data_IF_042613483337
#
_entry.id   IF_042613483337
#
_cell.length_a   1.000
_cell.length_b   1.000
_cell.length_c   1.000
_cell.angle_alpha   90.00
_cell.angle_beta   90.00
_cell.angle_gamma   90.00
#
_symmetry.space_group_name_H-M   'P 1'
#
loop_
_entity.id
_entity.type
_entity.pdbx_description
1 polymer ?
#
# COMPACT_ATOMS: atom_id res chain seq x y z
N UNK A 1 22.60 -13.50 27.89
CA UNK A 1 22.06 -12.49 28.40
C UNK A 1 21.21 -11.93 27.39
N UNK A 2 20.05 -13.15 26.27
CA UNK A 2 19.80 -12.06 25.38
C UNK A 2 18.00 -12.95 25.00
N UNK A 3 17.62 -13.16 26.45
CA UNK A 3 16.40 -14.10 26.70
C UNK A 3 15.34 -13.20 27.29
N UNK A 4 15.96 -11.78 28.07
CA UNK A 4 14.84 -11.24 28.78
C UNK A 4 14.49 -10.09 28.04
N UNK A 5 14.95 -9.40 26.85
CA UNK A 5 14.27 -8.71 26.14
C UNK A 5 13.57 -8.98 25.27
N UNK A 6 13.42 -10.33 24.73
CA UNK A 6 12.28 -10.99 23.74
C UNK A 6 11.55 -10.99 24.48
N UNK A 7 11.48 -11.46 25.64
CA UNK A 7 10.53 -11.72 26.81
C UNK A 7 9.14 -9.99 27.23
N UNK A 8 9.96 -9.26 27.01
CA UNK A 8 9.38 -8.03 27.50
C UNK A 8 8.77 -6.87 26.09
N UNK A 9 8.86 -7.48 24.88
CA UNK A 9 8.59 -7.15 23.52
C UNK A 9 7.93 -8.02 23.01
N UNK A 10 6.98 -9.18 23.87
CA UNK A 10 6.11 -10.56 23.33
C UNK A 10 4.52 -9.66 23.83
N UNK A 11 4.00 -8.80 24.43
CA UNK A 11 2.67 -8.63 24.55
C UNK A 11 2.84 -7.31 23.33
N UNK A 12 3.83 -6.52 23.12
CA UNK A 12 3.12 -5.83 22.25
C UNK A 12 3.40 -6.29 20.85
N UNK A 13 4.23 -7.24 20.68
CA UNK A 13 4.23 -8.02 19.24
C UNK A 13 2.77 -8.65 19.07
N UNK A 14 2.03 -9.32 20.40
CA UNK A 14 0.57 -9.67 20.16
C UNK A 14 -0.43 -8.50 19.93
N UNK A 15 -0.22 -7.51 20.66
CA UNK A 15 -1.15 -6.48 20.11
C UNK A 15 -1.16 -5.89 19.08
N UNK A 16 0.39 -5.76 18.22
CA UNK A 16 0.39 -5.25 16.61
C UNK A 16 -0.03 -6.35 16.35
N UNK A 17 -0.07 -7.32 16.04
CA UNK A 17 -0.61 -8.47 15.19
C UNK A 17 -2.04 -8.30 15.05
N UNK A 18 -2.48 -8.34 16.56
CA UNK A 18 -4.35 -8.25 16.77
C UNK A 18 -4.69 -7.46 16.06
N UNK A 19 -4.01 -6.10 15.71
CA UNK A 19 -4.38 -4.66 15.27
C UNK A 19 -4.37 -4.64 14.16
N UNK A 20 -3.10 -5.57 13.48
CA UNK A 20 -3.05 -6.08 11.88
C UNK A 20 -4.30 -6.34 11.33
N UNK A 21 -4.68 -7.50 12.12
CA UNK A 21 -5.31 -8.79 12.00
C UNK A 21 -7.24 -8.19 12.07
N UNK A 22 -7.38 -7.33 12.39
CA UNK A 22 -8.44 -6.53 12.66
C UNK A 22 -8.89 -5.52 11.38
N UNK A 23 -7.94 -5.27 11.54
CA UNK A 23 -7.52 -3.82 10.48
C UNK A 23 -7.90 -4.19 8.98
N UNK A 24 -7.34 -6.02 8.80
CA UNK A 24 -7.36 -6.94 7.13
C UNK A 24 -9.16 -7.37 7.85
N UNK A 25 -9.45 -7.43 8.89
CA UNK A 25 -10.96 -7.87 8.76
C UNK A 25 -12.09 -7.07 8.31
N UNK A 26 -11.57 -5.83 8.03
CA UNK A 26 -12.11 -4.60 7.74
C UNK A 26 -11.95 -4.26 5.80
N UNK A 27 -13.17 -4.20 5.32
CA UNK A 27 -13.58 -3.92 3.94
C UNK A 27 -12.37 -2.65 3.80
N UNK A 28 -11.73 -2.33 2.79
CA UNK A 28 -11.21 -1.60 2.40
C UNK A 28 -11.28 -0.04 2.20
N UNK A 29 -12.95 -0.82 1.93
CA UNK A 29 -13.93 0.49 1.51
C UNK A 29 -14.62 1.30 2.78
N UNK A 30 -15.11 0.63 3.76
CA UNK A 30 -15.60 0.91 4.85
C UNK A 30 -15.03 1.46 6.15
N UNK A 31 -13.21 1.30 5.64
CA UNK A 31 -12.09 1.19 6.38
C UNK A 31 -12.41 2.73 6.39
N UNK A 32 -12.34 3.30 4.71
CA UNK A 32 -12.17 4.64 4.13
C UNK A 32 -13.45 5.44 4.42
N UNK A 33 -14.60 4.92 4.62
CA UNK A 33 -15.98 5.32 4.84
C UNK A 33 -15.90 5.81 6.33
N UNK A 34 -15.21 4.97 7.57
CA UNK A 34 -15.35 5.78 8.64
C UNK A 34 -14.23 6.56 8.95
N UNK A 35 -12.84 6.51 8.57
CA UNK A 35 -12.50 7.58 8.96
C UNK A 35 -12.63 9.02 7.94
N UNK A 36 -13.61 8.90 7.10
CA UNK A 36 -13.59 9.98 6.46
C UNK A 36 -15.32 10.41 7.43
N UNK A 37 -16.06 9.61 7.71
CA UNK A 37 -17.47 9.96 8.63
C UNK A 37 -16.58 10.80 9.81
N UNK A 38 -15.39 10.25 10.48
CA UNK A 38 -14.82 10.89 11.88
C UNK A 38 -14.25 12.33 11.27
N UNK A 39 -12.85 12.30 10.43
CA UNK A 39 -12.70 13.56 9.99
C UNK A 39 -13.43 14.52 9.13
N UNK A 40 -14.55 14.24 8.49
CA UNK A 40 -14.79 15.43 7.04
C UNK A 40 -14.35 14.65 5.80
N UNK A 41 -14.96 14.78 4.70
CA UNK A 41 -14.29 14.86 3.45
C UNK A 41 -12.94 15.44 3.13
N UNK A 42 -12.22 15.12 2.19
CA UNK A 42 -11.26 15.88 1.95
C UNK A 42 -10.08 15.10 1.47
N UNK A 43 -8.76 15.47 0.90
CA UNK A 43 -7.53 14.79 0.32
C UNK A 43 -6.92 14.20 1.60
N UNK A 44 -6.81 14.66 2.91
CA UNK A 44 -6.15 14.17 3.92
C UNK A 44 -6.93 13.06 4.33
N UNK A 45 -7.97 12.94 4.52
CA UNK A 45 -9.04 11.71 4.60
C UNK A 45 -8.68 10.87 3.90
N UNK A 46 -8.71 10.89 2.59
CA UNK A 46 -8.37 10.01 1.82
C UNK A 46 -7.15 9.39 1.54
N UNK A 47 -6.22 9.98 2.31
CA UNK A 47 -4.61 9.55 2.15
C UNK A 47 -4.40 9.05 3.03
N UNK A 48 -5.13 9.05 3.96
CA UNK A 48 -5.26 8.31 5.66
C UNK A 48 -6.12 7.26 5.20
N UNK A 49 -7.23 7.08 4.92
CA UNK A 49 -7.70 5.94 4.41
C UNK A 49 -7.13 4.64 3.83
N UNK A 50 -6.37 5.59 2.48
CA UNK A 50 -5.68 4.74 1.86
C UNK A 50 -4.45 3.79 2.39
N UNK A 51 -3.91 5.10 3.08
CA UNK A 51 -2.47 4.54 3.80
C UNK A 51 -2.52 3.63 5.11
N UNK A 52 -3.55 3.67 5.67
CA UNK A 52 -4.34 2.92 6.80
C UNK A 52 -4.45 1.24 6.32
N UNK A 53 -5.85 1.28 5.08
CA UNK A 53 -6.18 0.84 4.48
C UNK A 53 -4.95 -0.71 3.65
N UNK A 54 -4.42 -0.14 3.58
CA UNK A 54 -2.89 -0.80 2.70
C UNK A 54 -1.27 -1.52 3.59
N UNK A 55 -1.41 -0.17 4.76
CA UNK A 55 -0.02 -0.53 5.45
C UNK A 55 -0.06 -1.86 6.16
N UNK A 56 -1.19 -2.65 6.28
CA UNK A 56 -1.32 -4.06 6.99
C UNK A 56 -0.69 -5.04 5.80
N UNK A 57 -0.78 -5.08 4.23
CA UNK A 57 -0.30 -5.70 3.25
C UNK A 57 1.04 -5.46 3.20
N UNK A 58 1.56 -4.12 3.49
CA UNK A 58 2.77 -4.02 3.49
C UNK A 58 3.98 -4.14 4.44
N UNK A 59 3.19 -3.91 5.93
CA UNK A 59 3.63 -4.96 6.87
C UNK A 59 3.73 -6.39 6.72
N UNK A 60 3.19 -7.03 6.31
CA UNK A 60 2.64 -8.72 6.04
C UNK A 60 3.64 -8.59 5.27
N UNK A 61 4.21 -8.60 3.66
CA UNK A 61 5.02 -8.49 3.12
C UNK A 61 6.35 -8.19 3.41
N UNK A 62 6.33 -7.20 4.03
CA UNK A 62 7.80 -7.33 4.60
C UNK A 62 8.49 -8.28 5.79
N UNK A 63 7.41 -8.35 6.85
CA UNK A 63 7.87 -9.46 7.48
C UNK A 63 7.93 -10.70 6.73
N UNK A 64 7.26 -10.96 5.74
CA UNK A 64 7.62 -12.26 4.76
C UNK A 64 8.97 -12.26 4.26
N UNK A 65 9.46 -11.09 3.79
CA UNK A 65 10.56 -10.96 2.87
C UNK A 65 11.69 -11.14 3.69
N UNK A 66 11.62 -10.64 5.50
CA UNK A 66 12.53 -10.24 6.42
C UNK A 66 12.74 -12.47 6.46
N UNK A 67 11.67 -12.79 6.76
CA UNK A 67 11.65 -14.04 6.90
C UNK A 67 12.59 -14.86 6.15
N UNK A 68 12.50 -14.57 5.12
CA UNK A 68 12.96 -15.55 3.62
C UNK A 68 14.35 -15.28 3.83
N UNK A 69 15.41 -13.77 3.82
CA UNK A 69 15.95 -13.37 3.55
C UNK A 69 17.02 -13.56 4.88
N UNK A 70 16.67 -14.33 6.21
CA UNK A 70 17.28 -14.82 6.88
C UNK A 70 16.98 -16.25 7.57
N UNK A 71 16.99 -16.94 5.89
CA UNK A 71 17.22 -18.09 5.95
C UNK A 71 18.91 -18.51 6.65
N UNK A 72 18.96 -19.93 6.94
CA UNK A 72 20.33 -20.14 7.44
C UNK A 72 21.20 -20.22 6.96
N UNK A 73 21.37 -20.48 5.56
CA UNK A 73 22.59 -20.95 4.91
C UNK A 73 23.25 -19.46 3.81
N UNK A 74 22.53 -18.35 3.64
CA UNK A 74 23.49 -16.86 3.68
C UNK A 74 23.46 -16.36 4.88
N UNK A 75 23.02 -16.30 6.14
CA UNK A 75 23.39 -15.31 6.82
C UNK A 75 24.49 -16.53 8.10
N UNK A 76 24.99 -17.66 7.98
CA UNK A 76 25.52 -18.23 8.50
C UNK A 76 26.82 -18.20 7.81
N UNK A 77 26.58 -18.22 5.99
CA UNK A 77 28.45 -18.46 5.48
C UNK A 77 28.59 -16.31 5.97
N UNK A 78 28.16 -15.43 5.91
CA UNK A 78 28.39 -14.25 6.21
C UNK A 78 29.07 -13.95 7.48
N UNK A 79 28.54 -14.68 8.44
CA UNK A 79 28.99 -14.66 9.52
C UNK A 79 30.42 -15.84 9.88
N UNK A 80 30.31 -16.71 9.37
CA UNK A 80 31.72 -17.19 9.13
C UNK A 80 32.59 -16.71 8.80
N UNK A 81 32.63 -15.93 7.46
CA UNK A 81 33.32 -14.53 7.20
C UNK A 81 33.52 -13.25 8.07
N UNK A 82 33.07 -13.19 9.10
CA UNK A 82 33.20 -12.38 10.27
C UNK A 82 32.77 -11.07 9.88
N UNK A 83 31.88 -11.24 9.22
CA UNK A 83 30.88 -9.79 8.95
C UNK A 83 30.34 -9.53 10.07
N UNK A 84 29.93 -7.91 10.06
CA UNK A 84 29.47 -7.68 11.44
C UNK A 84 27.78 -8.02 11.22
N UNK A 85 27.36 -8.10 11.98
CA UNK A 85 25.56 -8.15 12.04
C UNK A 85 25.07 -6.85 11.36
N UNK A 86 25.20 -5.47 11.66
CA UNK A 86 24.62 -4.41 10.81
C UNK A 86 24.87 -4.55 9.22
N UNK A 87 26.40 -4.85 9.04
CA UNK A 87 26.89 -5.23 7.58
C UNK A 87 26.09 -6.00 6.89
N UNK A 88 25.60 -7.22 7.40
CA UNK A 88 24.62 -8.35 7.00
C UNK A 88 23.33 -7.89 7.11
N UNK A 89 22.32 -6.87 7.61
CA UNK A 89 21.64 -6.79 7.85
C UNK A 89 21.09 -5.87 6.65
N UNK A 90 22.58 -4.19 6.54
CA UNK A 90 21.75 -3.51 5.24
C UNK A 90 22.19 -3.82 4.25
N UNK A 91 23.51 -5.04 3.63
CA UNK A 91 23.37 -5.32 2.50
C UNK A 91 22.80 -6.69 1.90
N UNK A 92 22.08 -7.46 2.62
CA UNK A 92 21.32 -8.89 2.27
C UNK A 92 20.34 -9.06 2.83
N UNK A 93 20.10 -8.63 4.12
CA UNK A 93 18.82 -8.80 4.64
C UNK A 93 17.33 -7.84 3.94
N UNK A 94 18.02 -6.41 4.69
CA UNK A 94 16.87 -5.68 3.90
C UNK A 94 16.95 -5.20 2.63
N UNK A 95 17.70 -5.00 1.55
CA UNK A 95 17.52 -4.96 0.66
C UNK A 95 16.41 -6.22 -0.54
N UNK A 96 17.21 -7.57 0.08
CA UNK A 96 16.33 -8.58 -0.28
C UNK A 96 14.85 -8.67 -0.05
N UNK A 97 14.45 -8.03 1.43
CA UNK A 97 13.44 -7.66 1.84
C UNK A 97 12.30 -6.59 1.75
N UNK A 98 13.08 -5.46 0.71
CA UNK A 98 12.50 -4.57 0.53
C UNK A 98 12.24 -5.04 -1.42
N UNK A 99 12.86 -5.73 -1.94
CA UNK A 99 12.62 -5.77 -3.47
C UNK A 99 11.16 -6.31 -3.97
N UNK A 100 10.39 -7.20 -3.39
CA UNK A 100 9.13 -7.71 -3.34
C UNK A 100 7.91 -6.09 -2.44
N UNK A 101 8.51 -5.35 -2.02
CA UNK A 101 7.08 -3.81 -1.36
C UNK A 101 7.43 -2.69 -2.30
N UNK A 102 8.81 -2.73 -3.20
CA UNK A 102 9.25 -1.39 -4.04
C UNK A 102 7.94 -2.29 -5.13
N UNK A 103 7.91 -3.37 -5.78
CA UNK A 103 6.98 -3.62 -6.80
C UNK A 103 5.37 -3.93 -6.41
N UNK A 104 5.19 -4.35 -5.01
CA UNK A 104 3.77 -4.00 -4.39
C UNK A 104 3.59 -2.34 -4.35
N UNK A 105 4.45 -1.23 -4.12
CA UNK A 105 4.38 0.08 -4.55
C UNK A 105 3.69 0.42 -5.54
N UNK A 106 4.50 0.07 -6.44
CA UNK A 106 4.17 0.19 -7.79
C UNK A 106 2.47 0.07 -8.05
N UNK A 107 2.07 -1.03 -7.67
CA UNK A 107 1.35 -1.70 -7.96
C UNK A 107 0.17 -0.98 -7.10
N UNK A 108 0.54 -0.53 -5.68
CA UNK A 108 -0.31 0.23 -4.82
C UNK A 108 -1.28 1.96 -5.30
N UNK A 109 -0.45 2.02 -6.20
CA UNK A 109 -0.09 3.52 -6.57
C UNK A 109 -1.54 3.40 -7.28
N UNK A 110 -1.50 2.06 -8.36
CA UNK A 110 -3.00 2.11 -9.00
C UNK A 110 -4.23 1.61 -8.23
N UNK A 111 -3.88 1.02 -7.55
CA UNK A 111 -5.39 0.89 -6.59
C UNK A 111 -5.39 2.16 -5.74
N UNK A 112 -4.54 2.67 -5.10
CA UNK A 112 -5.13 3.94 -4.70
C UNK A 112 -5.69 5.16 -5.44
N UNK A 113 -5.54 5.20 -6.49
CA UNK A 113 -5.83 5.98 -7.63
C UNK A 113 -7.57 6.17 -8.02
N UNK A 114 -7.87 4.29 -7.51
CA UNK A 114 -9.25 3.67 -7.72
C UNK A 114 -10.26 4.33 -6.94
N UNK A 115 -9.10 3.59 -5.58
CA UNK A 115 -10.00 3.54 -4.31
C UNK A 115 -10.17 5.33 -3.93
N UNK A 116 -9.18 6.55 -4.14
CA UNK A 116 -9.32 7.52 -4.16
C UNK A 116 -11.04 7.93 -4.92
N UNK A 117 -10.79 7.97 -6.50
CA UNK A 117 -11.52 7.94 -7.36
C UNK A 117 -13.54 7.24 -6.79
N UNK A 118 -13.32 6.09 -6.66
CA UNK A 118 -14.56 5.82 -6.06
C UNK A 118 -14.87 6.68 -4.89
N UNK A 119 -14.23 7.19 -3.87
CA UNK A 119 -14.58 7.62 -2.96
C UNK A 119 -14.89 9.50 -3.37
N UNK A 120 -14.33 9.52 -4.13
CA UNK A 120 -14.39 10.61 -4.91
C UNK A 120 -16.00 10.98 -5.72
N UNK A 121 -16.58 9.92 -6.45
CA UNK A 121 -17.51 9.64 -6.78
C UNK A 121 -18.90 9.51 -6.17
N UNK A 122 -18.54 9.07 -4.54
CA UNK A 122 -19.29 8.81 -3.99
C UNK A 122 -19.26 10.56 -3.33
N UNK A 123 -19.33 11.54 -3.56
CA UNK A 123 -18.78 12.81 -3.07
C UNK A 123 -17.78 13.36 -1.56
N UNK A 124 -17.37 12.12 -1.85
CA UNK A 124 -16.40 12.27 -0.11
C UNK A 124 -14.66 12.35 -0.27
N UNK A 125 -14.31 12.80 -1.50
CA UNK A 125 -13.15 13.19 -2.00
C UNK A 125 -12.76 14.80 -1.50
N UNK A 126 -12.09 15.46 -2.61
CA UNK A 126 -11.57 16.86 -2.84
C UNK A 126 -12.94 17.56 -2.36
N UNK A 127 -13.43 18.96 -1.60
CA UNK A 127 -14.62 19.63 -1.95
C UNK A 127 -14.52 20.35 -3.40
N UNK A 128 -15.39 20.77 -4.15
CA UNK A 128 -15.66 21.84 -5.19
C UNK A 128 -14.71 23.05 -4.43
N UNK A 129 -14.23 23.67 -4.93
CA UNK A 129 -13.70 23.60 -6.59
C UNK A 129 -12.44 22.36 -6.87
N UNK A 130 -12.26 22.01 -6.06
CA UNK A 130 -10.86 21.13 -6.18
C UNK A 130 -11.11 19.94 -7.65
N UNK A 131 -10.10 20.34 -8.55
CA UNK A 131 -10.39 18.81 -9.58
C UNK A 131 -10.31 17.52 -8.87
N UNK A 132 -10.90 16.61 -9.07
CA UNK A 132 -10.71 15.20 -8.70
C UNK A 132 -12.01 14.32 -9.95
N UNK A 133 -11.08 13.53 -10.49
CA UNK A 133 -11.63 12.46 -11.37
C UNK A 133 -12.93 12.14 -11.09
N UNK A 134 -12.82 11.39 -9.63
CA UNK A 134 -13.99 10.76 -9.04
C UNK A 134 -15.28 11.59 -8.91
N UNK A 135 -14.78 12.77 -8.57
CA UNK A 135 -16.37 13.63 -8.43
C UNK A 135 -16.65 14.39 -10.23
N UNK A 136 -15.37 14.57 -10.66
CA UNK A 136 -15.96 14.84 -12.06
C UNK A 136 -16.94 13.85 -12.78
N UNK A 137 -16.53 12.30 -12.70
CA UNK A 137 -17.32 11.16 -12.96
C UNK A 137 -18.65 11.25 -12.75
N UNK A 138 -18.89 11.31 -10.98
CA UNK A 138 -20.29 11.78 -10.51
C UNK A 138 -21.20 12.91 -11.35
N UNK A 139 -20.54 14.25 -11.26
CA UNK A 139 -21.26 15.52 -11.73
C UNK A 139 -21.55 15.38 -13.51
N UNK A 140 -20.58 14.27 -14.00
CA UNK A 140 -20.96 13.99 -15.47
C UNK A 140 -22.01 12.77 -15.80
N UNK A 141 -22.44 12.10 -14.77
CA UNK A 141 -23.62 11.25 -15.02
C UNK A 141 -24.76 11.79 -15.34
N UNK A 142 -25.40 12.68 -14.80
CA UNK A 142 -26.71 12.95 -15.34
C UNK A 142 -26.73 13.33 -16.84
N UNK A 143 -25.73 13.37 -17.30
CA UNK A 143 -25.30 14.17 -18.78
C UNK A 143 -24.57 12.93 -20.11
N UNK A 144 -24.52 11.88 -19.44
CA UNK A 144 -24.22 10.72 -20.10
C UNK A 144 -24.96 10.15 -21.31
N UNK A 145 -25.83 10.89 -21.52
CA UNK A 145 -26.50 10.97 -23.14
C UNK A 145 -26.39 11.90 -23.63
N UNK A 146 -26.41 13.11 -23.06
CA UNK A 146 -25.73 14.65 -23.68
C UNK A 146 -24.59 14.70 -24.08
N UNK A 147 -23.72 14.03 -22.85
CA UNK A 147 -22.13 14.79 -23.14
C UNK A 147 -21.56 13.76 -22.23
N UNK A 148 -21.46 12.65 -22.64
CA UNK A 148 -21.19 11.48 -22.32
C UNK A 148 -19.58 11.88 -22.45
N UNK A 149 -18.58 12.49 -22.75
CA UNK A 149 -17.28 12.89 -22.69
C UNK A 149 -17.29 13.22 -21.52
N UNK A 150 -17.74 14.31 -20.77
CA UNK A 150 -17.80 14.71 -19.29
C UNK A 150 -17.36 13.23 -18.14
N UNK A 151 -18.14 12.23 -18.44
CA UNK A 151 -17.79 10.57 -17.61
C UNK A 151 -16.46 9.77 -18.32
N UNK A 152 -16.55 10.06 -19.64
CA UNK A 152 -15.34 8.94 -20.51
C UNK A 152 -13.90 9.77 -20.48
N UNK A 153 -13.41 10.47 -20.42
CA UNK A 153 -12.71 11.49 -20.46
C UNK A 153 -11.59 11.36 -18.74
N UNK A 154 -12.46 11.61 -17.41
CA UNK A 154 -12.20 11.40 -16.43
C UNK A 154 -11.54 9.62 -16.01
N UNK A 155 -12.97 8.92 -16.30
CA UNK A 155 -12.47 7.60 -16.40
C UNK A 155 -11.64 6.98 -17.22
N UNK A 156 -11.10 7.64 -18.13
CA UNK A 156 -10.10 6.93 -19.17
C UNK A 156 -8.73 7.23 -18.07
N UNK A 157 -9.18 8.50 -17.56
CA UNK A 157 -7.59 8.94 -17.08
C UNK A 157 -6.98 7.93 -15.51
N UNK A 158 -8.41 7.93 -15.09
CA UNK A 158 -8.22 7.22 -14.05
C UNK A 158 -7.34 4.89 -14.70
N UNK A 159 -7.90 5.10 -15.49
CA UNK A 159 -7.78 3.60 -16.57
C UNK A 159 -6.83 3.79 -16.40
N UNK A 160 -6.06 4.64 -17.72
CA UNK A 160 -4.90 4.94 -17.91
C UNK A 160 -3.64 5.04 -16.32
N UNK A 161 -3.93 5.69 -15.92
CA UNK A 161 -3.32 5.72 -14.53
C UNK A 161 -2.76 4.81 -14.02
N UNK A 162 -4.17 3.91 -13.71
CA UNK A 162 -4.14 2.15 -13.08
C UNK A 162 -3.29 1.29 -13.88
N UNK A 163 -3.51 1.35 -15.58
CA UNK A 163 -2.75 0.79 -16.31
C UNK A 163 -0.98 1.05 -16.12
N UNK A 164 -0.85 2.05 -16.33
CA UNK A 164 0.34 2.63 -16.07
C UNK A 164 1.34 2.08 -14.93
N UNK A 165 0.48 2.26 -13.93
CA UNK A 165 0.96 2.08 -12.58
C UNK A 165 1.34 0.75 -12.37
N UNK A 166 0.59 -0.46 -13.37
CA UNK A 166 0.46 -2.09 -13.03
C UNK A 166 1.86 -2.35 -13.98
N UNK A 167 1.98 -1.25 -15.53
CA UNK A 167 2.82 -2.00 -16.53
C UNK A 167 4.41 -1.60 -15.52
N UNK A 168 4.45 -0.11 -14.97
CA UNK A 168 5.45 0.10 -14.08
C UNK A 168 6.13 -0.90 -13.08
N UNK A 169 4.86 -1.36 -12.36
CA UNK A 169 5.55 -2.77 -11.56
C UNK A 169 5.77 -3.87 -11.94
N UNK A 170 4.88 -3.91 -12.81
CA UNK A 170 5.81 -5.77 -13.68
C UNK A 170 6.99 -5.33 -14.26
N UNK A 171 7.21 -4.54 -14.67
CA UNK A 171 8.69 -4.11 -15.31
C UNK A 171 9.80 -4.08 -14.19
N UNK A 172 9.21 -3.32 -13.37
CA UNK A 172 10.31 -3.24 -12.24
C UNK A 172 10.67 -4.89 -11.67
N UNK A 173 9.77 -5.89 -10.89
CA UNK A 173 9.50 -7.12 -11.15
C UNK A 173 10.41 -7.69 -11.85
N UNK A 174 10.25 -7.80 -13.22
CA UNK A 174 10.87 -8.16 -13.78
C UNK A 174 12.54 -8.39 -13.82
N UNK A 175 12.97 -6.76 -13.87
CA UNK A 175 14.53 -6.37 -13.73
C UNK A 175 15.08 -7.07 -12.19
N UNK A 176 13.97 -7.19 -11.35
CA UNK A 176 14.71 -7.31 -10.01
C UNK A 176 15.10 -8.69 -10.18
N UNK A 177 14.86 -9.30 -11.17
CA UNK A 177 15.44 -10.91 -11.42
C UNK A 177 15.52 -11.65 -10.49
N UNK A 178 14.37 -12.41 -10.22
CA UNK A 178 13.76 -13.83 -9.87
C UNK A 178 14.50 -14.45 -10.05
N UNK A 179 16.09 -14.90 -10.50
CA UNK A 179 16.29 -16.00 -10.52
C UNK A 179 17.19 -17.07 -9.24
#
# INVERSE_FOLDING_TARGET
AGGSARRGLAPLRFAADRIIEALFSFPGLLLALLIIAIRGPGVSSVVIAVALGTAPGYARMVRSGIRSAIGPAPVEAARSQGDRALRVWSTLILPEAMRPVVVLAALGIGHAVILSAALGFLGLGSPPPAPEWGSMLNAGRPYLVRAWWLTVFPGACIMLTGLAATVLGRALDRRGGFR
#
